data_IF_810323494804
#
_entry.id   IF_810323494804
#
_cell.length_a   1.000
_cell.length_b   1.000
_cell.length_c   1.000
_cell.angle_alpha   90.00
_cell.angle_beta   90.00
_cell.angle_gamma   90.00
#
_symmetry.space_group_name_H-M   'P 1'
#
loop_
_entity.id
_entity.type
_entity.pdbx_description
1 polymer ?
#
# COMPACT_ATOMS: atom_id res chain seq x y z
N UNK A 1 10.98 17.64 14.95
CA UNK A 1 9.84 16.73 14.48
C UNK A 1 9.66 15.95 14.85
N UNK A 2 8.32 15.29 15.64
CA UNK A 2 7.56 14.49 16.30
C UNK A 2 7.90 13.04 16.20
N UNK A 3 8.46 11.60 16.64
CA UNK A 3 8.44 10.27 15.80
C UNK A 3 7.27 10.31 15.20
N UNK A 4 5.95 10.51 16.11
CA UNK A 4 4.55 10.09 15.86
C UNK A 4 3.86 10.91 14.60
N UNK A 5 4.54 12.12 14.47
CA UNK A 5 4.14 12.81 13.31
C UNK A 5 4.75 12.28 11.99
N UNK A 6 5.66 12.05 11.90
CA UNK A 6 6.53 10.60 10.38
C UNK A 6 5.48 9.52 10.47
N UNK A 7 5.24 9.02 11.59
CA UNK A 7 4.50 7.69 11.63
C UNK A 7 3.01 8.20 10.86
N UNK A 8 2.22 8.59 11.58
CA UNK A 8 0.82 9.41 11.11
C UNK A 8 0.91 9.64 9.58
N UNK A 9 1.78 10.75 9.28
CA UNK A 9 2.18 11.05 7.67
C UNK A 9 2.31 9.98 6.95
N UNK A 10 3.05 9.26 7.16
CA UNK A 10 3.14 7.38 6.66
C UNK A 10 2.08 6.57 6.26
N UNK A 11 1.18 6.57 7.05
CA UNK A 11 0.06 5.45 7.25
C UNK A 11 -0.92 6.20 6.48
N UNK A 12 -1.29 7.80 6.29
CA UNK A 12 -2.19 8.94 5.62
C UNK A 12 -1.57 8.70 4.22
N UNK A 13 -0.50 9.05 4.32
CA UNK A 13 -0.06 8.71 2.28
C UNK A 13 -0.69 7.03 1.91
N UNK A 14 -0.16 6.27 2.73
CA UNK A 14 -0.31 4.83 2.49
C UNK A 14 -1.75 4.73 2.15
N UNK A 15 -2.83 5.15 3.04
CA UNK A 15 -4.37 5.23 3.10
C UNK A 15 -4.39 6.14 2.09
N UNK A 16 -4.22 7.25 1.44
CA UNK A 16 -4.91 7.79 0.05
C UNK A 16 -4.08 6.77 -0.86
N UNK A 17 -3.08 6.33 -0.87
CA UNK A 17 -2.45 5.84 -2.47
C UNK A 17 -3.93 4.40 -2.29
N UNK A 18 -4.59 4.09 -1.01
CA UNK A 18 -5.40 3.07 -1.52
C UNK A 18 -6.65 3.25 -1.48
N UNK A 19 -6.73 4.32 -1.86
CA UNK A 19 -8.33 5.14 -1.87
C UNK A 19 -9.16 4.45 -0.36
N UNK A 20 -8.53 5.03 0.77
CA UNK A 20 -9.14 4.16 1.78
C UNK A 20 -9.01 2.93 2.41
N UNK A 21 -8.91 2.02 1.66
CA UNK A 21 -9.04 0.40 1.66
C UNK A 21 -7.70 -0.25 2.17
N UNK A 22 -7.48 -0.34 3.77
CA UNK A 22 -7.16 -1.32 4.70
C UNK A 22 -6.32 -2.36 3.92
N UNK A 23 -7.44 -3.07 3.19
CA UNK A 23 -6.70 -4.15 2.51
C UNK A 23 -5.75 -4.28 1.79
N UNK A 24 -5.59 -3.17 0.59
CA UNK A 24 -4.84 -2.76 -0.02
C UNK A 24 -3.57 -2.75 0.41
N UNK A 25 -3.32 -1.92 1.61
CA UNK A 25 -2.42 -1.51 2.15
C UNK A 25 -1.76 -2.66 2.88
N UNK A 26 -2.50 -3.23 3.89
CA UNK A 26 -2.08 -4.66 4.60
C UNK A 26 -1.51 -5.74 3.32
N UNK A 27 -2.23 -6.19 2.28
CA UNK A 27 -1.66 -6.66 0.86
C UNK A 27 -0.86 -6.26 0.46
N UNK A 28 -0.26 -5.47 0.50
CA UNK A 28 1.21 -4.25 -0.42
C UNK A 28 1.98 -5.11 0.57
N UNK A 29 2.07 -4.46 2.08
CA UNK A 29 3.14 -4.49 2.46
C UNK A 29 3.60 -6.36 3.01
N UNK A 30 2.43 -7.10 3.05
CA UNK A 30 2.68 -8.54 3.51
C UNK A 30 3.56 -9.24 2.31
N UNK A 31 2.81 -8.63 0.79
CA UNK A 31 3.59 -9.11 -0.20
C UNK A 31 4.78 -8.71 -0.72
N UNK A 32 5.43 -7.47 -0.21
CA UNK A 32 6.60 -6.84 -0.28
C UNK A 32 7.34 -7.24 0.59
N UNK A 33 6.97 -7.31 1.68
CA UNK A 33 8.07 -8.85 3.31
C UNK A 33 7.93 -9.83 2.81
N UNK A 34 7.13 -10.65 2.06
CA UNK A 34 7.67 -12.07 1.74
C UNK A 34 8.05 -12.04 0.32
N UNK A 35 8.47 -11.13 -0.46
CA UNK A 35 9.40 -11.07 -1.64
C UNK A 35 10.88 -10.61 -1.29
N UNK A 36 10.64 -9.82 -0.14
CA UNK A 36 12.42 -9.17 0.10
C UNK A 36 12.90 -10.32 1.55
N UNK A 37 12.04 -11.03 1.77
CA UNK A 37 12.18 -11.52 3.34
C UNK A 37 12.62 -10.47 4.40
N UNK A 38 12.12 -9.70 4.33
CA UNK A 38 12.71 -8.24 5.48
C UNK A 38 11.13 -7.86 5.52
N UNK A 39 11.21 -7.38 7.18
CA UNK A 39 10.15 -6.56 7.91
C UNK A 39 10.52 -5.33 7.29
N UNK A 40 11.59 -4.91 7.08
CA UNK A 40 12.02 -3.64 6.74
C UNK A 40 11.56 -2.96 5.69
N UNK A 41 10.49 -2.19 5.14
CA UNK A 41 9.73 -1.87 4.23
C UNK A 41 10.23 -0.50 3.84
N UNK A 42 10.30 -0.23 2.28
CA UNK A 42 10.63 1.36 2.48
C UNK A 42 9.07 1.52 1.84
N UNK A 43 8.91 2.72 2.05
CA UNK A 43 7.28 3.20 2.38
C UNK A 43 7.06 3.50 0.69
N UNK A 44 7.92 4.33 -0.34
CA UNK A 44 7.82 4.30 -1.68
C UNK A 44 7.46 3.22 -2.26
N UNK A 45 7.99 1.99 -2.16
CA UNK A 45 7.95 0.82 -2.65
C UNK A 45 6.47 -0.14 -1.89
N UNK A 46 6.15 0.49 -0.86
CA UNK A 46 4.79 0.20 -0.54
C UNK A 46 3.75 0.92 -1.53
N UNK A 47 3.89 1.72 -1.43
CA UNK A 47 2.99 3.05 -2.29
C UNK A 47 3.09 2.44 -4.03
N UNK A 48 4.24 2.18 -4.41
CA UNK A 48 4.44 1.61 -5.73
C UNK A 48 3.46 0.45 -5.83
N UNK A 49 3.31 -0.54 -4.68
CA UNK A 49 2.87 -1.77 -4.88
C UNK A 49 1.13 -1.54 -4.59
N UNK A 50 0.72 -0.15 -3.85
CA UNK A 50 -0.78 -0.25 -3.23
C UNK A 50 -1.21 -0.15 -5.31
N UNK A 51 -0.57 0.78 -5.44
CA UNK A 51 -1.14 1.41 -6.85
C UNK A 51 -1.28 0.15 -7.90
N UNK A 52 -0.25 -0.55 -8.04
CA UNK A 52 -0.29 -1.53 -8.93
C UNK A 52 -1.79 -2.43 -8.24
N UNK A 53 -1.98 -2.65 -7.08
CA UNK A 53 -3.10 -3.45 -6.71
C UNK A 53 -4.26 -3.09 -7.05
N UNK A 54 -4.57 -1.59 -6.54
CA UNK A 54 -5.12 -1.10 -7.03
C UNK A 54 -5.64 -0.75 -8.50
N UNK A 55 -4.75 -0.66 -9.68
CA UNK A 55 -4.84 -0.82 -10.80
C UNK A 55 -5.45 -2.27 -11.58
N UNK A 56 -5.24 -3.07 -10.94
CA UNK A 56 -5.61 -5.04 -11.30
C UNK A 56 -7.00 -4.74 -10.95
N UNK A 57 -7.86 -4.59 -9.80
CA UNK A 57 -8.69 -4.39 -8.92
C UNK A 57 -10.14 -3.31 -10.42
N UNK A 58 -9.30 -2.37 -10.56
CA UNK A 58 -10.25 -1.47 -11.32
C UNK A 58 -9.97 -2.71 -12.76
N UNK A 59 -9.11 -2.83 -13.46
CA UNK A 59 -9.56 -3.61 -14.53
C UNK A 59 -10.20 -4.88 -14.46
N UNK A 60 -10.34 -5.88 -13.34
CA UNK A 60 -11.18 -6.78 -12.97
C UNK A 60 -12.27 -6.18 -12.98
N UNK A 61 -13.07 -5.38 -12.38
CA UNK A 61 -14.14 -4.71 -12.16
C UNK A 61 -15.03 -4.73 -13.77
N UNK A 62 -13.90 -3.84 -14.63
CA UNK A 62 -14.51 -3.11 -15.45
C UNK A 62 -14.91 -4.72 -16.67
N UNK A 63 -14.28 -5.71 -16.22
CA UNK A 63 -14.09 -6.94 -17.52
C UNK A 63 -15.53 -7.56 -16.96
N UNK A 64 -15.96 -7.77 -15.91
CA UNK A 64 -16.52 -8.38 -14.71
C UNK A 64 -18.26 -7.66 -14.94
N UNK A 65 -18.39 -6.60 -15.85
CA UNK A 65 -19.84 -5.81 -15.86
C UNK A 65 -19.70 -5.57 -17.43
#
# INVERSE_FOLDING_TARGET
MNAYARRDKILEDLQRESGGSFSAVYRAMTELSREKKTSELNTDEVKARIRAIMAGEKDIRRRAG
#
